data_IF_974592717704
#
_entry.id   IF_974592717704
#
_cell.length_a   1.000
_cell.length_b   1.000
_cell.length_c   1.000
_cell.angle_alpha   90.00
_cell.angle_beta   90.00
_cell.angle_gamma   90.00
#
_symmetry.space_group_name_H-M   'P 1'
#
loop_
_entity.id
_entity.type
_entity.pdbx_description
1 polymer ?
#
# COMPACT_ATOMS: atom_id res chain seq x y z
N UNK A 1 19.59 11.45 10.16
CA UNK A 1 20.12 12.37 8.62
C UNK A 1 20.19 10.77 7.58
N UNK A 2 21.46 10.34 7.74
CA UNK A 2 21.58 8.90 6.55
C UNK A 2 20.48 7.87 6.36
N UNK A 3 19.53 7.72 7.53
CA UNK A 3 18.26 6.94 7.65
C UNK A 3 17.31 7.19 6.39
N UNK A 4 17.46 8.26 5.99
CA UNK A 4 16.08 9.34 5.11
C UNK A 4 17.03 8.84 3.81
N UNK A 5 18.50 9.07 3.73
CA UNK A 5 18.68 8.72 2.48
C UNK A 5 18.82 7.32 2.13
N UNK A 6 19.22 6.58 2.85
CA UNK A 6 19.12 5.24 2.84
C UNK A 6 18.51 4.17 3.71
N UNK A 7 16.74 4.32 3.58
CA UNK A 7 16.09 3.77 4.44
C UNK A 7 15.93 2.14 4.04
N UNK A 8 15.52 1.82 5.22
CA UNK A 8 15.54 0.17 5.28
C UNK A 8 15.28 -0.23 4.30
N UNK A 9 14.94 -1.65 4.00
CA UNK A 9 14.78 -2.91 2.65
C UNK A 9 13.83 -3.56 3.86
N UNK A 10 12.85 -3.54 2.63
CA UNK A 10 11.58 -4.31 3.09
C UNK A 10 12.22 -6.12 2.93
N UNK A 11 11.63 -6.78 3.78
CA UNK A 11 12.34 -8.31 3.55
C UNK A 11 12.49 -9.09 2.02
N UNK A 12 11.32 -8.54 1.78
CA UNK A 12 10.66 -9.21 0.09
C UNK A 12 11.64 -8.72 -1.04
N UNK A 13 12.40 -7.60 -0.51
CA UNK A 13 13.26 -6.52 -1.64
C UNK A 13 14.83 -7.26 -1.79
N UNK A 14 15.42 -8.24 -0.72
CA UNK A 14 16.73 -8.96 -0.99
C UNK A 14 16.79 -9.52 -1.65
N UNK A 15 15.87 -10.53 -1.97
CA UNK A 15 16.28 -11.52 -3.51
C UNK A 15 16.12 -10.47 -4.91
N UNK A 16 15.38 -9.58 -4.72
CA UNK A 16 15.72 -9.09 -6.11
C UNK A 16 16.87 -7.86 -6.10
N UNK A 17 17.57 -7.26 -4.53
CA UNK A 17 18.57 -7.08 -5.28
C UNK A 17 19.84 -7.52 -5.07
N UNK A 18 19.56 -8.37 -4.61
CA UNK A 18 20.93 -9.75 -5.02
C UNK A 18 20.97 -9.74 -6.79
N UNK A 19 20.06 -10.17 -7.34
CA UNK A 19 19.52 -10.29 -8.38
C UNK A 19 19.84 -9.34 -9.68
N UNK A 20 19.27 -8.05 -9.01
CA UNK A 20 19.91 -6.58 -9.41
C UNK A 20 21.24 -6.67 -9.66
N UNK A 21 21.92 -7.08 -9.04
CA UNK A 21 23.53 -6.43 -8.71
C UNK A 21 24.08 -7.38 -9.57
N UNK A 22 23.80 -8.82 -9.38
CA UNK A 22 24.49 -9.94 -10.40
C UNK A 22 24.23 -9.79 -11.46
N UNK A 23 23.54 -9.34 -12.41
CA UNK A 23 23.16 -8.88 -13.76
C UNK A 23 23.88 -7.69 -13.84
N UNK A 24 24.12 -6.51 -13.16
CA UNK A 24 24.99 -5.17 -13.15
C UNK A 24 26.36 -5.10 -13.44
N UNK A 25 26.86 -6.71 -12.25
CA UNK A 25 28.00 -7.03 -12.35
C UNK A 25 28.36 -7.57 -13.98
N UNK A 26 27.83 -8.59 -14.41
CA UNK A 26 27.70 -9.22 -15.50
C UNK A 26 27.65 -8.01 -16.99
N UNK A 27 26.68 -7.31 -16.79
CA UNK A 27 26.86 -6.11 -17.42
C UNK A 27 27.77 -5.32 -17.73
N UNK A 28 28.55 -4.95 -16.37
CA UNK A 28 29.91 -4.27 -16.54
C UNK A 28 31.08 -5.02 -17.13
N UNK A 29 31.25 -6.56 -16.92
CA UNK A 29 31.95 -7.00 -17.92
C UNK A 29 31.90 -6.99 -19.29
N UNK A 30 30.64 -6.99 -19.57
CA UNK A 30 30.54 -6.68 -21.08
C UNK A 30 30.66 -5.00 -21.39
N UNK A 31 29.93 -4.89 -21.00
CA UNK A 31 30.31 -3.31 -21.27
C UNK A 31 30.03 -2.14 -20.62
N UNK A 32 31.24 -1.08 -19.92
CA UNK A 32 30.90 -0.15 -19.25
C UNK A 32 29.31 0.74 -19.05
N UNK A 33 28.37 1.37 -20.34
CA UNK A 33 27.22 1.63 -20.47
C UNK A 33 26.05 0.76 -20.20
N UNK A 34 26.14 -0.46 -20.40
CA UNK A 34 25.54 -1.56 -19.93
C UNK A 34 25.34 -1.33 -18.52
N UNK A 35 26.87 -1.45 -17.77
CA UNK A 35 27.10 -1.50 -16.77
C UNK A 35 26.35 -0.45 -15.79
N UNK A 36 26.75 0.95 -16.45
CA UNK A 36 25.70 2.09 -16.23
C UNK A 36 24.04 1.68 -15.90
N UNK A 37 23.57 1.59 -16.95
CA UNK A 37 22.52 1.07 -17.16
C UNK A 37 21.93 -0.09 -16.04
N UNK A 38 22.68 -0.96 -15.60
CA UNK A 38 22.59 -1.98 -14.21
C UNK A 38 22.45 -1.27 -12.98
N UNK A 39 23.44 -0.22 -12.97
CA UNK A 39 23.79 0.43 -11.35
C UNK A 39 22.26 1.10 -11.15
N UNK A 40 21.86 2.03 -12.16
CA UNK A 40 20.55 2.74 -12.25
C UNK A 40 19.26 1.64 -11.97
N UNK A 41 19.42 0.94 -12.82
CA UNK A 41 18.24 -0.04 -12.04
C UNK A 41 18.40 -1.08 -11.24
N UNK A 42 19.80 -1.15 -10.08
CA UNK A 42 19.67 -1.74 -9.04
C UNK A 42 19.44 -0.46 -7.74
N UNK A 43 19.93 0.56 -8.13
CA UNK A 43 19.39 1.76 -7.60
C UNK A 43 17.97 1.74 -7.22
N UNK A 44 16.66 1.76 -8.46
CA UNK A 44 15.76 2.17 -8.32
C UNK A 44 14.89 0.77 -7.77
N UNK A 45 15.35 -0.43 -8.03
CA UNK A 45 15.05 -1.73 -7.19
C UNK A 45 15.42 -1.74 -5.32
N UNK A 46 16.36 -0.99 -5.04
CA UNK A 46 16.80 -0.40 -3.93
C UNK A 46 15.45 -0.09 -3.21
N UNK A 47 15.52 1.61 -4.41
CA UNK A 47 14.61 2.41 -3.81
C UNK A 47 13.02 1.83 -3.62
N UNK A 48 12.67 0.99 -4.80
CA UNK A 48 11.62 0.54 -5.01
C UNK A 48 10.83 -0.30 -3.63
N UNK A 49 11.87 -1.33 -2.76
CA UNK A 49 11.95 -1.95 -1.74
C UNK A 49 12.04 -1.19 -0.28
N UNK A 50 12.05 0.30 -0.25
CA UNK A 50 12.26 0.73 0.46
C UNK A 50 11.30 0.96 1.44
N UNK A 51 11.65 0.71 2.57
CA UNK A 51 10.55 0.58 4.18
C UNK A 51 11.15 1.53 5.30
N UNK A 52 10.64 2.67 4.75
CA UNK A 52 11.15 4.14 5.48
C UNK A 52 10.25 4.05 7.02
N UNK A 53 11.26 4.66 8.18
CA UNK A 53 10.44 4.40 9.36
C UNK A 53 9.34 5.94 8.85
N UNK A 54 8.43 5.96 9.80
CA UNK A 54 7.54 6.95 9.79
C UNK A 54 7.18 7.66 10.62
N UNK A 55 6.57 9.12 11.35
CA UNK A 55 6.22 9.52 12.00
C UNK A 55 4.55 9.56 12.38
N UNK A 56 4.23 9.00 13.09
CA UNK A 56 2.84 8.32 13.03
C UNK A 56 2.24 9.44 14.36
N UNK A 57 1.17 9.85 13.72
CA UNK A 57 0.42 10.86 14.81
C UNK A 57 0.04 10.40 15.96
N UNK A 58 -0.36 9.03 16.01
CA UNK A 58 -0.88 8.47 17.15
C UNK A 58 -2.25 8.34 18.05
N UNK A 59 -3.30 9.24 17.03
CA UNK A 59 -4.24 9.64 17.66
C UNK A 59 -5.54 9.21 16.72
N UNK A 60 -6.39 7.91 17.53
CA UNK A 60 -7.23 7.47 17.09
C UNK A 60 -8.79 8.01 16.51
N UNK A 61 -8.79 9.65 16.80
CA UNK A 61 -9.64 10.15 15.79
C UNK A 61 -9.64 10.37 14.94
N UNK A 62 -8.11 10.07 13.84
CA UNK A 62 -7.94 10.31 12.80
C UNK A 62 -7.54 8.50 12.23
N UNK A 63 -7.81 8.97 10.51
CA UNK A 63 -7.42 7.85 9.84
C UNK A 63 -5.78 8.60 9.14
N UNK A 64 -5.09 7.82 8.86
CA UNK A 64 -3.69 8.26 8.46
C UNK A 64 -3.52 7.32 6.62
N UNK A 65 -3.00 7.52 6.04
CA UNK A 65 -3.07 6.67 4.64
C UNK A 65 -2.31 5.60 4.59
N UNK A 66 -3.02 4.18 4.29
CA UNK A 66 -2.06 3.03 4.14
C UNK A 66 -1.11 2.94 3.40
N UNK A 67 -0.64 3.88 2.24
CA UNK A 67 -0.06 4.00 1.35
C UNK A 67 0.87 5.13 0.96
N UNK A 68 1.67 5.32 0.39
CA UNK A 68 2.19 6.57 -0.44
C UNK A 68 1.65 6.62 -2.03
N UNK A 69 1.80 7.76 -2.74
CA UNK A 69 1.27 7.50 -3.70
C UNK A 69 0.26 8.87 -4.35
N UNK A 70 -1.02 8.60 -4.98
CA UNK A 70 -1.64 10.19 -5.18
C UNK A 70 -2.98 9.35 -5.39
N UNK A 71 -3.86 10.51 -4.30
CA UNK A 71 -5.16 10.44 -3.75
C UNK A 71 -6.02 10.30 -5.61
N UNK A 72 -6.64 9.40 -6.13
CA UNK A 72 -7.46 9.22 -7.08
C UNK A 72 -8.94 9.09 -7.37
N UNK A 73 -9.32 8.70 -5.58
CA UNK A 73 -10.93 9.17 -5.42
C UNK A 73 -11.14 9.39 -4.35
N UNK A 74 -12.30 10.12 -3.51
CA UNK A 74 -13.01 9.93 -2.83
C UNK A 74 -14.30 10.45 -3.21
N UNK A 75 -15.18 8.94 -2.66
CA UNK A 75 -16.22 9.32 -3.18
C UNK A 75 -16.95 8.06 -2.10
N UNK A 76 -18.64 8.10 -1.92
CA UNK A 76 -19.50 7.30 -1.35
C UNK A 76 -20.09 6.23 -2.02
N UNK A 77 -19.65 4.87 -1.54
CA UNK A 77 -20.04 3.72 -1.94
C UNK A 77 -20.62 2.43 -1.31
N UNK A 78 -21.06 1.38 -1.75
CA UNK A 78 -21.53 0.88 -0.96
C UNK A 78 -20.43 -0.20 -0.59
N UNK A 79 -20.51 -1.04 0.59
CA UNK A 79 -19.08 -1.87 1.00
C UNK A 79 -19.12 -3.04 0.30
N UNK A 80 -17.84 -3.43 0.42
CA UNK A 80 -17.13 -4.85 -0.18
C UNK A 80 -17.97 -5.68 -0.34
N UNK A 81 -18.47 -5.87 -1.36
CA UNK A 81 -19.40 -7.36 -1.19
C UNK A 81 -18.64 -8.69 -0.69
N UNK A 82 -17.72 -8.91 -1.26
CA UNK A 82 -16.54 -9.75 -0.54
C UNK A 82 -16.56 -10.08 0.79
N UNK A 83 -16.74 -9.43 1.82
CA UNK A 83 -17.01 -9.11 3.59
C UNK A 83 -17.99 -9.10 3.91
N UNK A 84 -19.10 -9.49 2.69
CA UNK A 84 -20.95 -9.31 3.06
C UNK A 84 -21.24 -7.98 3.40
N UNK A 85 -20.08 -6.85 3.17
CA UNK A 85 -20.69 -5.59 3.47
C UNK A 85 -21.73 -4.45 2.48
N UNK A 86 -22.31 -5.02 1.90
CA UNK A 86 -22.67 -4.60 0.22
C UNK A 86 -24.20 -3.68 0.35
N UNK A 87 -24.29 -4.39 2.22
CA UNK A 87 -25.53 -3.34 2.58
C UNK A 87 -25.35 -2.06 3.71
N UNK A 88 -24.15 -1.64 3.49
CA UNK A 88 -23.25 -1.08 4.27
C UNK A 88 -23.27 0.30 3.33
N UNK A 89 -23.39 1.89 4.02
CA UNK A 89 -22.91 2.67 3.12
C UNK A 89 -21.21 3.27 3.37
N UNK A 90 -20.00 3.44 3.00
CA UNK A 90 -18.97 3.67 2.92
C UNK A 90 -18.28 4.99 2.82
N UNK A 91 -17.32 5.68 3.07
CA UNK A 91 -16.99 6.86 1.95
C UNK A 91 -15.62 5.84 1.95
N UNK A 92 -15.29 6.24 1.25
CA UNK A 92 -14.01 5.22 0.51
C UNK A 92 -12.78 5.99 -0.44
N UNK A 93 -11.87 5.94 0.31
CA UNK A 93 -10.55 6.99 -0.98
C UNK A 93 -9.65 6.18 -1.10
N UNK A 94 -9.39 6.07 -2.74
CA UNK A 94 -8.33 5.21 -3.26
C UNK A 94 -7.04 6.05 -3.40
N UNK A 95 -5.83 5.33 -3.38
CA UNK A 95 -4.78 5.75 -3.08
C UNK A 95 -3.62 4.95 -4.26
N UNK A 96 -3.69 5.94 -5.64
CA UNK A 96 -2.80 4.99 -6.56
C UNK A 96 -0.97 5.14 -6.28
N UNK A 97 -0.21 4.05 -6.23
CA UNK A 97 0.73 4.07 -5.94
C UNK A 97 1.64 3.66 -7.12
N UNK A 98 2.88 4.84 -7.92
CA UNK A 98 3.66 4.96 -9.06
C UNK A 98 4.73 4.04 -8.73
N UNK A 99 5.24 3.30 -9.64
CA UNK A 99 6.77 2.59 -9.41
C UNK A 99 8.27 3.11 -8.55
N UNK A 100 7.77 4.59 -8.39
CA UNK A 100 8.75 5.19 -7.26
C UNK A 100 8.13 5.68 -6.33
N UNK A 101 6.75 5.13 -5.75
CA UNK A 101 6.12 5.41 -4.94
C UNK A 101 6.49 4.12 -3.91
N UNK A 102 6.74 4.03 -2.10
CA UNK A 102 7.17 3.07 -1.33
C UNK A 102 5.72 2.33 -1.57
N UNK A 103 5.95 0.88 -1.56
CA UNK A 103 4.85 0.54 -1.67
C UNK A 103 4.99 -0.66 0.19
N UNK A 104 5.23 -0.44 0.60
CA UNK A 104 4.74 -1.28 2.58
C UNK A 104 3.31 -0.32 2.45
N UNK A 105 2.64 -0.80 3.00
CA UNK A 105 1.27 -0.46 3.36
C UNK A 105 1.17 -1.13 4.82
N UNK A 106 0.43 0.44 5.15
CA UNK A 106 0.15 0.49 6.73
C UNK A 106 -1.00 0.43 7.04
N UNK A 107 -2.16 0.00 8.33
CA UNK A 107 -2.94 0.28 9.12
C UNK A 107 -3.16 1.57 9.08
N UNK A 108 -4.34 2.23 8.92
CA UNK A 108 -4.95 3.50 8.71
C UNK A 108 -4.99 4.05 10.46
N UNK A 109 -5.37 2.89 11.35
CA UNK A 109 -5.92 3.62 12.40
C UNK A 109 -5.58 2.05 13.23
N UNK A 110 -5.51 2.44 15.12
CA UNK A 110 -5.00 1.22 15.88
C UNK A 110 -6.92 0.25 15.77
N UNK A 111 -6.48 -0.93 15.73
CA UNK A 111 -7.64 -1.64 16.29
C UNK A 111 -7.30 -3.54 15.73
N UNK A 112 -8.25 -4.61 15.39
CA UNK A 112 -8.20 -5.44 15.70
C UNK A 112 -8.76 -6.11 13.82
N UNK A 113 -8.06 -6.79 14.13
CA UNK A 113 -7.98 -7.47 12.30
C UNK A 113 -9.40 -8.66 12.45
N UNK A 114 -10.35 -7.64 12.10
CA UNK A 114 -11.78 -9.26 12.09
C UNK A 114 -11.45 -10.11 10.87
N UNK A 115 -10.85 -9.93 9.97
CA UNK A 115 -11.15 -10.80 8.61
C UNK A 115 -9.91 -10.41 8.23
N UNK A 116 -9.54 -11.06 7.12
CA UNK A 116 -8.40 -11.01 5.91
C UNK A 116 -9.06 -11.97 4.69
N UNK A 117 -9.34 -11.67 3.79
CA UNK A 117 -9.60 -12.03 2.48
C UNK A 117 -9.04 -12.11 1.26
N UNK A 118 -7.91 -12.92 0.67
CA UNK A 118 -7.26 -12.99 -0.47
C UNK A 118 -8.15 -13.59 -1.78
N UNK A 119 -8.08 -12.20 -2.62
CA UNK A 119 -9.39 -12.70 -3.55
C UNK A 119 -7.82 -12.61 -5.27
N UNK A 120 -7.92 -13.88 -5.48
CA UNK A 120 -6.95 -13.84 -6.88
C UNK A 120 -7.69 -12.75 -8.47
N UNK A 121 -7.17 -12.78 -9.40
CA UNK A 121 -7.85 -11.71 -9.86
C UNK A 121 -6.44 -11.43 -11.24
N UNK A 122 -6.77 -10.92 -12.44
CA UNK A 122 -6.60 -9.93 -13.19
C UNK A 122 -5.16 -9.13 -12.43
N UNK A 123 -4.10 -8.61 -13.29
CA UNK A 123 -3.11 -7.74 -13.70
C UNK A 123 -3.68 -6.53 -14.34
N UNK A 124 -4.55 -5.59 -14.26
CA UNK A 124 -4.90 -4.55 -14.99
C UNK A 124 -4.78 -3.27 -14.46
N UNK A 125 -4.07 -2.03 -15.69
CA UNK A 125 -3.66 -1.04 -14.62
C UNK A 125 -4.55 -0.38 -13.53
N UNK A 126 -4.09 -0.50 -12.60
CA UNK A 126 -4.95 -0.15 -11.06
C UNK A 126 -5.37 0.96 -10.73
N UNK A 127 -4.95 2.35 -11.74
CA UNK A 127 -6.10 3.38 -11.79
C UNK A 127 -7.20 3.29 -12.85
N UNK A 128 -7.28 2.31 -12.97
CA UNK A 128 -8.92 1.96 -13.92
C UNK A 128 -9.78 1.84 -12.78
N UNK A 129 -11.14 1.66 -12.95
CA UNK A 129 -12.16 1.19 -12.30
C UNK A 129 -12.21 -0.05 -12.32
N UNK A 130 -12.06 -0.67 -13.35
CA UNK A 130 -12.27 -2.28 -13.62
C UNK A 130 -11.46 -3.05 -12.34
N UNK A 131 -10.13 -2.61 -12.36
CA UNK A 131 -8.91 -2.85 -11.57
C UNK A 131 -9.90 -2.95 -9.96
N UNK A 132 -10.48 -2.12 -9.41
CA UNK A 132 -11.56 -2.83 -8.21
C UNK A 132 -12.35 -4.00 -8.55
N UNK A 133 -12.42 -4.25 -9.72
CA UNK A 133 -13.20 -5.86 -9.48
C UNK A 133 -12.74 -7.05 -10.17
N UNK A 134 -11.58 -6.82 -10.98
CA UNK A 134 -10.89 -7.96 -11.84
C UNK A 134 -9.81 -8.16 -11.14
N UNK A 135 -8.86 -7.41 -10.59
CA UNK A 135 -7.53 -7.48 -9.99
C UNK A 135 -7.20 -8.67 -8.98
N UNK A 136 -6.31 -9.01 -8.84
CA UNK A 136 -5.86 -9.22 -7.66
C UNK A 136 -5.74 -8.35 -6.44
N UNK A 137 -6.53 -9.25 -5.39
CA UNK A 137 -7.00 -7.94 -3.80
C UNK A 137 -6.94 -8.90 -2.99
N UNK A 138 -6.03 -7.96 -1.66
CA UNK A 138 -6.35 -8.47 -0.42
C UNK A 138 -7.20 -7.52 0.44
N UNK A 139 -8.07 -7.74 1.23
CA UNK A 139 -8.86 -7.14 2.01
C UNK A 139 -8.71 -7.35 3.40
N UNK A 140 -8.97 -5.95 4.39
CA UNK A 140 -8.41 -6.07 5.45
C UNK A 140 -9.06 -5.43 5.97
N UNK A 141 -10.13 -6.29 7.26
CA UNK A 141 -11.07 -5.84 8.12
C UNK A 141 -10.57 -5.45 9.26
N UNK A 142 -10.97 -4.15 9.54
CA UNK A 142 -10.38 -3.65 10.94
C UNK A 142 -11.76 -3.43 11.24
N UNK A 143 -11.95 -3.67 12.85
CA UNK A 143 -12.61 -3.09 13.80
C UNK A 143 -11.54 -2.26 14.35
N UNK A 144 -12.16 -0.54 14.09
CA UNK A 144 -11.15 0.38 14.98
C UNK A 144 -11.83 0.62 16.26
N UNK A 145 -11.04 1.39 17.16
CA UNK A 145 -10.98 1.82 18.89
C UNK A 145 -12.95 2.14 19.18
N UNK A 146 -13.43 2.95 17.74
CA UNK A 146 -14.90 3.51 18.33
C UNK A 146 -15.54 2.44 17.99
N UNK A 147 -15.20 1.53 17.37
CA UNK A 147 -16.16 0.08 17.11
C UNK A 147 -16.58 0.29 15.41
N UNK A 148 -15.96 1.39 14.63
CA UNK A 148 -15.80 1.30 13.01
C UNK A 148 -16.03 -0.15 12.23
N UNK A 149 -16.35 0.10 11.49
CA UNK A 149 -15.65 -0.71 10.40
C UNK A 149 -14.84 -0.14 9.70
N UNK A 150 -13.44 -0.45 9.50
CA UNK A 150 -12.17 0.21 8.43
C UNK A 150 -11.67 -1.19 7.92
N UNK A 151 -11.75 -0.66 6.19
CA UNK A 151 -11.37 -2.04 5.12
C UNK A 151 -10.27 -1.20 4.51
N UNK A 152 -9.10 -2.01 4.39
CA UNK A 152 -8.18 -1.55 3.36
C UNK A 152 -8.56 -3.00 2.57
N UNK A 153 -7.84 -2.35 0.94
CA UNK A 153 -8.24 -3.30 0.16
C UNK A 153 -6.83 -2.76 -0.28
N UNK A 154 -5.64 -3.98 -0.72
CA UNK A 154 -4.80 -4.02 -1.40
C UNK A 154 -5.29 -4.48 -2.92
N UNK A 155 -4.60 -3.65 -3.62
CA UNK A 155 -5.34 -4.00 -5.40
C UNK A 155 -4.02 -4.39 -6.19
N UNK A 156 -3.79 -5.12 -6.48
CA UNK A 156 -2.47 -5.39 -7.33
C UNK A 156 -2.78 -4.52 -9.08
N UNK A 157 -1.86 -4.23 -9.67
CA UNK A 157 -1.39 -3.39 -10.76
C UNK A 157 -1.34 -4.19 -12.11
N UNK A 158 -0.83 -3.74 -12.97
CA UNK A 158 -0.49 -4.27 -14.77
C UNK A 158 0.81 -4.52 -14.21
N UNK A 159 2.09 -4.28 -13.38
CA UNK A 159 3.14 -4.87 -12.90
C UNK A 159 3.24 -5.41 -11.94
N UNK A 160 2.44 -5.53 -11.09
CA UNK A 160 2.24 -6.30 -10.05
C UNK A 160 1.74 -7.72 -9.86
N UNK A 161 3.13 -8.37 -9.61
CA UNK A 161 2.66 -10.22 -9.34
C UNK A 161 2.29 -11.01 -7.83
N UNK A 162 2.12 -9.84 -7.12
CA UNK A 162 2.05 -10.89 -5.96
C UNK A 162 1.46 -9.34 -4.59
N UNK A 163 0.78 -9.56 -4.24
CA UNK A 163 0.35 -9.22 -2.55
C UNK A 163 1.06 -9.81 -1.69
N UNK A 164 1.83 -9.42 -0.34
CA UNK A 164 1.89 -10.07 0.65
C UNK A 164 1.39 -9.60 1.98
N UNK A 165 0.89 -10.39 2.65
CA UNK A 165 -0.30 -9.93 3.82
C UNK A 165 1.01 -10.28 5.08
N UNK A 166 1.06 -9.21 5.72
CA UNK A 166 2.35 -9.31 6.66
C UNK A 166 1.59 -9.41 8.11
N UNK A 167 -0.01 -9.66 8.36
CA UNK A 167 -1.00 -9.18 9.37
C UNK A 167 -1.72 -10.62 9.57
N UNK A 168 -2.22 -10.96 10.98
CA UNK A 168 -3.27 -12.09 10.57
C UNK A 168 -4.49 -11.76 11.43
N UNK A 169 -5.19 -12.77 10.92
CA UNK A 169 -6.79 -12.37 11.77
C UNK A 169 -6.70 -12.65 13.67
N UNK A 170 -7.68 -12.13 14.07
CA UNK A 170 -7.31 -11.64 15.30
C UNK A 170 -6.03 -10.52 15.76
N UNK A 171 -5.43 -10.41 15.25
CA UNK A 171 -4.38 -9.22 15.27
C UNK A 171 -4.57 -8.05 15.84
N UNK A 172 -3.93 -7.81 16.88
CA UNK A 172 -4.08 -6.24 17.37
C UNK A 172 -3.30 -5.02 16.54
N UNK A 173 -3.39 -4.36 16.28
CA UNK A 173 -2.56 -3.30 15.37
C UNK A 173 -2.70 -2.15 15.99
N UNK A 174 -1.80 -1.06 15.86
CA UNK A 174 -1.10 -0.23 16.29
C UNK A 174 -1.46 0.81 14.84
N UNK A 175 -2.22 1.99 15.07
CA UNK A 175 -1.85 3.12 13.72
C UNK A 175 -0.50 3.13 13.56
N UNK A 176 -0.54 2.87 11.62
CA UNK A 176 1.02 2.93 11.39
C UNK A 176 1.88 1.48 10.78
N UNK A 177 0.83 1.02 11.85
CA UNK A 177 1.63 -0.63 11.40
C UNK A 177 1.71 -0.84 10.19
N UNK A 178 2.52 -1.56 10.13
CA UNK A 178 3.12 -2.80 8.37
C UNK A 178 1.92 -3.83 8.22
N UNK A 179 1.09 -3.91 7.34
CA UNK A 179 0.31 -4.48 7.58
C UNK A 179 0.36 -5.90 5.44
N UNK A 180 1.37 -5.14 4.89
CA UNK A 180 2.10 -6.13 4.18
C UNK A 180 2.60 -4.86 2.99
N UNK A 181 2.66 -5.29 1.49
CA UNK A 181 3.03 -4.70 0.38
C UNK A 181 3.04 -5.28 -1.03
N UNK A 182 2.31 -4.53 -2.21
CA UNK A 182 1.81 -4.43 -2.98
C UNK A 182 3.44 -4.76 -4.47
N UNK A 183 3.96 -5.41 -5.01
CA UNK A 183 4.64 -5.88 -5.61
C UNK A 183 4.28 -4.97 -6.87
N UNK A 184 5.25 -4.21 -7.59
CA UNK A 184 4.87 -3.28 -9.05
C UNK A 184 3.65 -2.76 -8.93
N UNK A 185 3.43 -1.09 -8.77
CA UNK A 185 2.23 -0.52 -9.79
C UNK A 185 1.22 -0.84 -9.35
N UNK A 186 0.06 -0.02 -8.31
CA UNK A 186 -0.95 -0.47 -7.37
C UNK A 186 -1.73 0.00 -6.69
N UNK A 187 -2.80 -0.11 -6.23
CA UNK A 187 -3.76 1.06 -5.06
C UNK A 187 -3.93 0.44 -4.04
N UNK A 188 -4.19 1.22 -3.49
CA UNK A 188 -4.79 0.65 -2.23
C UNK A 188 -6.11 1.65 -1.32
N UNK A 189 -7.25 1.01 -1.87
CA UNK A 189 -8.22 1.67 -1.15
C UNK A 189 -9.03 1.67 0.21
N UNK A 190 -8.86 2.37 0.89
CA UNK A 190 -9.58 2.61 2.49
C UNK A 190 -10.95 2.82 2.40
N UNK A 191 -11.92 1.94 2.86
CA UNK A 191 -13.44 2.27 3.35
C UNK A 191 -13.39 2.77 4.67
N UNK A 192 -14.28 3.50 5.34
CA UNK A 192 -14.84 3.92 6.74
C UNK A 192 -15.93 4.30 6.30
N UNK A 193 -16.33 4.23 8.02
CA UNK A 193 -17.38 5.15 8.14
C UNK A 193 -17.64 6.12 9.50
N UNK A 194 -18.69 6.70 10.00
CA UNK A 194 -18.69 8.23 10.58
C UNK A 194 -17.09 8.68 10.80
N UNK A 195 -16.25 8.86 9.56
CA UNK A 195 -15.31 9.55 9.49
C UNK A 195 -15.88 10.73 8.21
N UNK A 196 -15.22 11.76 8.61
CA UNK A 196 -15.05 12.87 7.51
C UNK A 196 -13.69 13.07 6.84
N UNK A 197 -13.79 12.83 5.49
CA UNK A 197 -12.44 12.96 4.27
C UNK A 197 -11.90 14.39 4.82
N UNK A 198 -10.55 14.58 5.07
CA UNK A 198 -9.77 15.61 4.95
C UNK A 198 -9.00 15.41 3.97
N UNK A 199 -8.62 14.90 2.66
CA UNK A 199 -8.07 14.84 1.21
C UNK A 199 -8.57 14.88 0.33
N UNK A 200 -8.50 15.40 -0.89
CA UNK A 200 -9.28 15.80 -2.31
C UNK A 200 -8.56 15.19 -3.19
N UNK A 201 -8.44 14.32 -3.81
CA UNK A 201 -8.53 14.55 -5.38
C UNK A 201 -7.32 14.93 -6.03
N UNK A 202 -5.80 14.15 -6.49
CA UNK A 202 -4.88 15.07 -6.87
C UNK A 202 -4.43 15.39 -5.84
N UNK A 203 -3.97 15.18 -4.20
CA UNK A 203 -3.11 15.06 -3.41
C UNK A 203 -2.28 13.99 -3.13
N UNK A 204 -1.32 14.56 -2.76
CA UNK A 204 -0.31 13.19 -2.46
C UNK A 204 -0.59 12.99 -0.92
N UNK A 205 -0.35 11.42 -0.55
CA UNK A 205 -0.31 10.85 0.73
C UNK A 205 0.97 10.14 1.11
N UNK A 206 1.22 10.23 2.21
CA UNK A 206 2.32 9.18 2.82
C UNK A 206 1.90 8.39 3.46
N UNK A 207 2.25 7.31 3.70
CA UNK A 207 1.72 5.55 4.60
C UNK A 207 1.58 6.49 5.98
N UNK A 208 1.37 6.61 6.61
CA UNK A 208 1.45 6.59 8.09
C UNK A 208 1.34 7.63 8.43
N UNK A 209 1.30 8.81 7.96
CA UNK A 209 1.41 10.08 7.94
C UNK A 209 0.32 11.17 7.61
N UNK A 210 0.17 11.11 6.49
CA UNK A 210 -1.00 11.47 6.25
C UNK A 210 -2.44 11.73 6.51
N UNK A 211 -2.76 12.20 7.26
CA UNK A 211 -4.29 12.69 7.58
C UNK A 211 -5.18 12.34 6.43
N UNK A 212 -6.15 11.37 5.93
CA UNK A 212 -7.00 11.17 5.55
C UNK A 212 -8.29 11.22 5.89
N UNK A 213 -8.24 11.44 6.84
CA UNK A 213 -10.69 11.41 7.45
C UNK A 213 -10.07 11.78 8.82
N UNK A 214 -10.92 12.49 9.60
CA UNK A 214 -11.33 12.54 10.87
C UNK A 214 -12.80 11.93 11.53
N UNK A 215 -12.81 11.30 12.88
CA UNK A 215 -14.22 11.12 13.44
C UNK A 215 -14.48 12.25 13.80
#
# INVERSE_FOLDING_TARGET
MFSKIFPKIHTEGYKFIVIAVFITVVFLIINNFLGLIGILLTVWVYYFFRDPERTIIGDDSYLVSPADGEVIKVEEVDGPKELGLENKKFKKISIFMNVFDCHVNRTPCSGIVEDILYKPGKFLNASLDKASEDNERNYYKIKDKHGNDIVVVQIAGLVARRIVCETNKNQELNQGDRIGMIRFGSRADVYYENYEPLVKVGQTAISGETLLAKN
#
